data_IF_462291273116
#
_entry.id   IF_462291273116
#
_cell.length_a   1.000
_cell.length_b   1.000
_cell.length_c   1.000
_cell.angle_alpha   90.00
_cell.angle_beta   90.00
_cell.angle_gamma   90.00
#
_symmetry.space_group_name_H-M   'P 1'
#
loop_
_entity.id
_entity.type
_entity.pdbx_description
1 polymer ?
#
# COMPACT_ATOMS: atom_id res chain seq x y z
N UNK A 1 13.79 25.21 2.63
CA UNK A 1 12.42 24.04 2.20
C UNK A 1 13.51 23.06 1.35
N UNK A 2 13.23 22.15 2.33
CA UNK A 2 13.98 20.60 2.29
C UNK A 2 13.23 20.07 1.27
N UNK A 3 14.23 19.46 0.10
CA UNK A 3 13.63 18.75 -0.91
C UNK A 3 12.71 17.50 -0.15
N UNK A 4 11.52 17.14 -0.68
CA UNK A 4 10.94 16.05 -0.20
C UNK A 4 11.50 14.61 -0.29
N UNK A 5 11.16 13.60 1.05
CA UNK A 5 12.68 12.64 1.01
C UNK A 5 11.79 11.60 0.17
N UNK A 6 12.94 11.71 -1.51
CA UNK A 6 12.29 10.02 -2.53
C UNK A 6 13.00 8.91 -1.78
N UNK A 7 11.49 8.59 -1.63
CA UNK A 7 11.71 6.72 -1.19
C UNK A 7 11.69 6.12 -2.25
N UNK A 8 11.72 6.71 -3.27
CA UNK A 8 12.22 5.45 -4.70
C UNK A 8 13.32 4.55 -4.73
N UNK A 9 14.22 5.10 -3.89
CA UNK A 9 15.61 4.28 -3.91
C UNK A 9 15.12 3.12 -2.45
N UNK A 10 14.71 3.47 -1.65
CA UNK A 10 14.63 2.48 -0.57
C UNK A 10 13.42 1.24 -1.01
N UNK A 11 12.72 1.69 -2.16
CA UNK A 11 11.08 1.05 -2.40
C UNK A 11 11.95 -0.40 -3.75
N UNK A 12 13.67 0.34 -4.34
CA UNK A 12 13.82 -0.69 -5.13
C UNK A 12 14.89 -1.59 -4.54
N UNK A 13 15.02 -0.88 -3.35
CA UNK A 13 16.32 -1.90 -2.84
C UNK A 13 15.23 -3.19 -2.07
N UNK A 14 13.95 -2.69 -2.07
CA UNK A 14 13.68 -3.85 -1.13
C UNK A 14 12.57 -4.88 -2.09
N UNK A 15 11.90 -4.22 -3.41
CA UNK A 15 11.32 -4.80 -4.07
C UNK A 15 12.46 -5.09 -5.23
N UNK A 16 12.39 -6.51 -6.01
CA UNK A 16 13.07 -6.85 -7.15
C UNK A 16 12.33 -5.90 -8.38
N UNK A 17 12.59 -5.93 -9.55
CA UNK A 17 11.83 -5.90 -10.68
C UNK A 17 11.05 -7.01 -11.19
N UNK A 18 10.12 -6.76 -11.63
CA UNK A 18 9.28 -7.98 -11.84
C UNK A 18 8.94 -7.71 -13.63
N UNK A 19 9.38 -6.79 -13.90
CA UNK A 19 9.10 -6.40 -15.51
C UNK A 19 9.00 -4.94 -15.52
N UNK A 20 8.62 -3.77 -16.54
CA UNK A 20 9.02 -2.31 -16.97
C UNK A 20 7.34 -1.95 -16.62
N UNK A 21 6.54 -2.66 -16.21
CA UNK A 21 4.74 -2.15 -15.73
C UNK A 21 5.03 -2.18 -14.13
N UNK A 22 5.62 -2.97 -13.54
CA UNK A 22 6.30 -3.40 -12.35
C UNK A 22 7.12 -1.78 -11.80
N UNK A 23 8.35 -1.24 -12.43
CA UNK A 23 9.05 -0.55 -12.06
C UNK A 23 8.33 0.83 -12.27
N UNK A 24 7.58 0.96 -13.10
CA UNK A 24 6.52 2.43 -13.49
C UNK A 24 5.75 2.48 -12.67
N UNK A 25 5.16 1.01 -11.79
CA UNK A 25 4.26 1.43 -10.90
C UNK A 25 4.89 1.99 -9.87
N UNK A 26 5.95 1.50 -9.38
CA UNK A 26 6.99 2.18 -8.20
C UNK A 26 7.34 3.40 -8.18
N UNK A 27 7.46 4.02 -9.46
CA UNK A 27 7.85 5.37 -10.09
C UNK A 27 6.68 6.19 -9.92
N UNK A 28 5.36 5.67 -9.93
CA UNK A 28 4.10 6.21 -9.99
C UNK A 28 3.74 6.43 -8.16
N UNK A 29 4.57 5.55 -7.55
CA UNK A 29 4.38 5.72 -5.79
C UNK A 29 3.02 4.54 -5.38
N UNK A 30 3.04 3.47 -6.55
CA UNK A 30 2.22 2.71 -6.29
C UNK A 30 2.98 1.48 -4.89
N UNK A 31 2.00 1.33 -4.14
CA UNK A 31 2.22 0.08 -2.93
C UNK A 31 2.44 -1.06 -3.30
N UNK A 32 2.98 -1.59 -4.76
CA UNK A 32 3.52 -3.11 -4.68
C UNK A 32 3.81 -4.13 -3.95
N UNK A 33 3.93 -3.61 -2.98
CA UNK A 33 4.46 -4.83 -1.41
C UNK A 33 2.59 -5.11 -1.23
N UNK A 34 1.89 -4.09 -0.86
CA UNK A 34 0.52 -4.28 -0.93
C UNK A 34 0.07 -5.23 -2.57
N UNK A 35 0.64 -5.37 -3.56
CA UNK A 35 -0.21 -6.25 -4.45
C UNK A 35 0.62 -7.47 -4.34
N UNK A 36 1.54 -7.76 -3.77
CA UNK A 36 2.99 -8.93 -3.16
C UNK A 36 1.68 -9.59 -2.46
N UNK A 37 1.74 -9.16 -1.49
CA UNK A 37 0.62 -9.66 0.09
C UNK A 37 -0.67 -10.06 -0.31
N UNK A 38 -1.22 -9.31 -1.67
CA UNK A 38 -2.81 -9.78 -2.22
C UNK A 38 -2.51 -11.06 -2.71
N UNK A 39 -1.33 -11.29 -3.75
CA UNK A 39 -1.02 -12.38 -4.53
C UNK A 39 -0.98 -13.45 -3.40
N UNK A 40 -0.61 -13.57 -2.85
CA UNK A 40 0.16 -14.52 -1.71
C UNK A 40 -0.91 -15.13 -1.17
N UNK A 41 -2.16 -14.42 -1.07
CA UNK A 41 -3.66 -14.73 -0.10
C UNK A 41 -4.27 -15.49 -1.24
N UNK A 42 -5.12 -16.33 -0.32
CA UNK A 42 -6.50 -17.20 -1.18
C UNK A 42 -7.74 -16.29 -1.17
N UNK A 43 -8.73 -16.36 -2.25
CA UNK A 43 -9.45 -15.24 -2.27
C UNK A 43 -10.15 -15.10 -1.23
N UNK A 44 -10.42 -16.33 -0.76
CA UNK A 44 -11.15 -16.12 1.12
C UNK A 44 -10.64 -15.54 1.93
N UNK A 45 -9.06 -14.62 2.29
CA UNK A 45 -8.05 -14.31 3.09
C UNK A 45 -7.89 -13.45 2.48
N UNK A 46 -8.14 -12.74 1.10
CA UNK A 46 -8.33 -11.21 0.23
C UNK A 46 -9.33 -10.52 0.87
N UNK A 47 -10.94 -11.28 0.49
CA UNK A 47 -12.31 -10.90 1.18
C UNK A 47 -12.19 -10.39 2.49
N UNK A 48 -11.56 -11.35 3.23
CA UNK A 48 -11.61 -10.77 4.80
C UNK A 48 -10.03 -9.77 4.99
N UNK A 49 -9.22 -9.76 3.75
CA UNK A 49 -8.01 -8.51 4.38
C UNK A 49 -8.64 -7.33 4.23
N UNK A 50 -9.41 -7.66 3.10
CA UNK A 50 -10.20 -5.81 2.49
C UNK A 50 -11.22 -5.42 3.54
N UNK A 51 -11.86 -6.40 3.92
CA UNK A 51 -13.13 -6.13 4.80
C UNK A 51 -12.54 -5.56 6.34
N UNK A 52 -11.53 -6.20 7.07
CA UNK A 52 -10.65 -5.76 8.27
C UNK A 52 -10.25 -3.63 7.97
N UNK A 53 -9.17 -3.88 6.63
CA UNK A 53 -8.57 -2.53 6.40
C UNK A 53 -10.08 -1.47 6.00
N UNK A 54 -11.03 -2.13 5.50
CA UNK A 54 -12.67 -0.85 5.70
C UNK A 54 -12.69 -0.63 6.78
N UNK A 55 -12.93 -1.48 8.15
CA UNK A 55 -13.46 -1.48 9.11
C UNK A 55 -12.51 -0.64 9.58
N UNK A 56 -11.14 -1.02 9.54
CA UNK A 56 -9.97 0.24 10.35
C UNK A 56 -10.15 1.65 10.09
N UNK A 57 -10.41 1.94 8.38
CA UNK A 57 -10.85 2.89 8.02
C UNK A 57 -11.75 3.41 8.72
N UNK A 58 -12.98 3.04 8.06
CA UNK A 58 -14.36 3.90 9.23
C UNK A 58 -14.09 3.93 10.60
N UNK A 59 -13.18 3.24 11.60
CA UNK A 59 -13.14 3.80 12.83
C UNK A 59 -12.36 4.69 12.84
N UNK A 60 -11.09 5.00 12.20
CA UNK A 60 -10.27 6.11 12.21
C UNK A 60 -10.93 7.60 11.48
N UNK A 61 -11.83 7.25 10.81
CA UNK A 61 -12.83 8.54 10.31
C UNK A 61 -13.93 8.77 11.42
N UNK A 62 -14.58 7.70 12.43
CA UNK A 62 -15.33 8.38 12.97
C UNK A 62 -14.68 9.14 14.20
N UNK A 63 -13.70 8.50 14.58
CA UNK A 63 -12.44 8.77 15.88
C UNK A 63 -12.26 10.79 15.34
N UNK A 64 -12.01 10.68 13.91
CA UNK A 64 -11.25 12.33 13.74
C UNK A 64 -12.66 13.09 13.75
N UNK A 65 -13.82 12.49 13.51
CA UNK A 65 -15.05 12.97 13.41
C UNK A 65 -15.47 13.45 14.73
N UNK A 66 -15.28 12.94 16.24
CA UNK A 66 -15.92 13.10 17.67
C UNK A 66 -14.65 13.87 18.24
N UNK A 67 -13.41 14.27 17.98
CA UNK A 67 -12.84 15.14 18.60
C UNK A 67 -13.09 16.79 17.62
N UNK A 68 -13.98 16.59 17.18
CA UNK A 68 -13.93 17.92 16.21
C UNK A 68 -15.67 18.31 16.53
#
# INVERSE_FOLDING_TARGET
MDAPIDLRPVFRAHWPSYGPDWDRAIELGIDVAQLERNLALTPEQRLLNHQSARQALQQLRAGMKRDR
#
